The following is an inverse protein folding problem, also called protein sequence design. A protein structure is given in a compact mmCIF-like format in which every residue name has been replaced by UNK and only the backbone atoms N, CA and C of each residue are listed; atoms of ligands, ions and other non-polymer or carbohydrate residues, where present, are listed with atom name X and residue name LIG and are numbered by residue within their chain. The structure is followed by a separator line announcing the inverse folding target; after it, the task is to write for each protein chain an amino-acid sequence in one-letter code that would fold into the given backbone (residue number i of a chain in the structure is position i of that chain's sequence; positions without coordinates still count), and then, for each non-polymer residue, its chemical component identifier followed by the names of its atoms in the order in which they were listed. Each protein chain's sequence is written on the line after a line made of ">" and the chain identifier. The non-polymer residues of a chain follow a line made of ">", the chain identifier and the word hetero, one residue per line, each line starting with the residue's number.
data_IF_694885592174
#
_entry.id   IF_694885592174
#
_cell.length_a   1.000
_cell.length_b   1.000
_cell.length_c   1.000
_cell.angle_alpha   90.00
_cell.angle_beta   90.00
_cell.angle_gamma   90.00
#
_symmetry.space_group_name_H-M   'P 1'
#
loop_
_entity.id
_entity.type
_entity.pdbx_description
1 polymer ?
#
# COMPACT_ATOMS: atom_id res chain seq x y z
N UNK A 1 -35.55 4.20 3.18
CA UNK A 1 -35.25 4.93 1.84
C UNK A 1 -35.05 3.97 1.00
N UNK A 2 -35.46 3.67 -0.31
CA UNK A 2 -34.81 2.91 -0.71
C UNK A 2 -34.23 3.19 -1.95
N UNK A 3 -32.89 2.42 -2.41
CA UNK A 3 -32.21 2.67 -3.36
C UNK A 3 -32.57 1.61 -4.26
N UNK A 4 -33.30 1.83 -5.27
CA UNK A 4 -33.59 0.95 -6.65
C UNK A 4 -32.27 0.80 -7.68
N UNK A 5 -31.63 -0.66 -7.39
CA UNK A 5 -30.82 -0.99 -8.24
C UNK A 5 -31.02 -1.06 -9.64
N UNK A 6 -30.89 -0.32 -10.64
CA UNK A 6 -30.97 -0.15 -12.15
C UNK A 6 -30.06 -0.59 -13.12
N UNK A 7 -29.24 -2.15 -12.75
CA UNK A 7 -28.04 -2.46 -13.70
C UNK A 7 -28.28 -3.84 -13.35
N UNK A 8 -28.92 -4.84 -14.10
CA UNK A 8 -29.34 -6.02 -14.26
C UNK A 8 -27.51 -6.57 -14.72
N UNK A 9 -27.17 -7.33 -13.81
CA UNK A 9 -26.06 -7.88 -13.52
C UNK A 9 -26.08 -9.40 -12.82
N UNK A 10 -25.86 -10.26 -13.13
CA UNK A 10 -25.71 -11.65 -12.21
C UNK A 10 -24.98 -11.40 -11.26
N UNK A 11 -25.08 -11.26 -10.18
CA UNK A 11 -25.10 -11.48 -8.77
C UNK A 11 -23.94 -12.71 -8.97
N UNK A 12 -22.85 -12.80 -8.63
CA UNK A 12 -22.37 -14.30 -8.16
C UNK A 12 -22.57 -14.29 -6.33
N UNK A 13 -23.61 -15.35 -6.11
CA UNK A 13 -23.68 -15.47 -4.78
C UNK A 13 -22.94 -16.92 -4.88
N UNK A 14 -21.84 -16.45 -3.40
CA UNK A 14 -21.08 -17.66 -2.79
C UNK A 14 -22.44 -17.97 -1.45
N UNK A 15 -23.16 -19.33 -2.13
CA UNK A 15 -23.60 -20.07 -1.10
C UNK A 15 -23.15 -21.36 -1.17
N UNK A 16 -22.63 -21.67 0.12
CA UNK A 16 -22.43 -23.03 0.13
C UNK A 16 -23.33 -23.83 0.32
N UNK A 17 -23.42 -25.01 -0.49
CA UNK A 17 -24.36 -26.12 -0.21
C UNK A 17 -23.79 -27.20 0.62
N UNK A 18 -24.84 -28.05 1.88
CA UNK A 18 -24.01 -29.04 2.74
C UNK A 18 -23.85 -30.20 1.55
N UNK A 19 -22.91 -30.73 1.73
CA UNK A 19 -22.50 -32.35 1.58
C UNK A 19 -22.85 -33.19 1.85
N UNK A 20 -23.83 -33.78 0.82
CA UNK A 20 -24.61 -34.62 0.92
C UNK A 20 -23.93 -35.89 0.50
N UNK A 21 -23.80 -37.29 1.06
CA UNK A 21 -23.42 -38.70 0.60
C UNK A 21 -24.17 -39.14 -0.39
N UNK A 22 -23.65 -39.66 -1.54
CA UNK A 22 -24.08 -40.81 -1.69
C UNK A 22 -23.92 -41.03 -3.77
N UNK A 23 -22.84 -42.03 -3.97
CA UNK A 23 -23.21 -42.94 -5.05
C UNK A 23 -23.13 -42.83 -6.70
N UNK A 24 -21.48 -43.00 -7.09
CA UNK A 24 -21.85 -43.51 -8.35
C UNK A 24 -21.54 -42.64 -9.95
N UNK A 25 -20.83 -42.73 -9.85
CA UNK A 25 -19.56 -42.71 -11.46
C UNK A 25 -20.97 -42.62 -12.68
N UNK A 26 -20.71 -41.12 -13.16
CA UNK A 26 -21.08 -41.46 -14.39
C UNK A 26 -20.16 -39.59 -15.01
N UNK A 27 -19.33 -39.90 -16.17
CA UNK A 27 -18.37 -39.27 -16.60
C UNK A 27 -18.88 -37.93 -17.07
N UNK A 28 -19.01 -36.49 -16.73
CA UNK A 28 -19.34 -35.88 -17.85
C UNK A 28 -18.72 -35.70 -18.63
N UNK A 29 -18.77 -35.45 -19.99
CA UNK A 29 -18.58 -34.83 -21.09
C UNK A 29 -18.58 -32.98 -21.21
N UNK A 30 -17.81 -32.55 -20.81
CA UNK A 30 -17.85 -31.03 -21.67
C UNK A 30 -18.40 -31.05 -22.49
N UNK A 31 -19.24 -30.60 -22.97
CA UNK A 31 -19.50 -30.10 -24.50
C UNK A 31 -19.08 -28.71 -24.66
N UNK A 32 -17.98 -28.92 -25.72
CA UNK A 32 -17.63 -27.16 -25.94
C UNK A 32 -18.85 -26.38 -26.40
N UNK A 33 -19.33 -25.28 -25.63
CA UNK A 33 -20.26 -24.82 -25.66
C UNK A 33 -19.49 -23.39 -26.86
N UNK A 34 -19.62 -23.09 -27.92
CA UNK A 34 -19.38 -21.54 -28.86
C UNK A 34 -20.21 -20.68 -28.04
N UNK A 35 -18.65 -19.74 -27.38
CA UNK A 35 -19.39 -18.84 -26.96
C UNK A 35 -20.13 -17.49 -27.87
N UNK A 36 -21.17 -17.45 -27.51
CA UNK A 36 -21.79 -16.35 -28.63
C UNK A 36 -21.27 -15.00 -28.73
N UNK A 37 -20.80 -14.52 -29.79
CA UNK A 37 -20.09 -12.90 -29.44
C UNK A 37 -20.91 -11.83 -28.98
N UNK A 38 -20.92 -11.41 -27.93
CA UNK A 38 -21.51 -10.46 -27.70
C UNK A 38 -21.41 -8.82 -28.16
N UNK A 39 -22.18 -8.43 -28.59
CA UNK A 39 -21.64 -7.22 -29.60
C UNK A 39 -21.50 -5.96 -28.13
N UNK A 40 -20.42 -5.44 -28.78
CA UNK A 40 -19.85 -3.52 -27.86
C UNK A 40 -18.56 -4.62 -27.20
N UNK A 41 -17.39 -5.15 -27.80
CA UNK A 41 -16.18 -4.77 -27.78
C UNK A 41 -15.87 -3.47 -28.31
N UNK A 42 -16.06 -2.58 -27.55
CA UNK A 42 -14.91 -1.28 -27.64
C UNK A 42 -13.75 -1.49 -27.41
N UNK A 43 -12.67 -1.31 -28.40
CA UNK A 43 -11.31 -1.42 -28.12
C UNK A 43 -10.83 -1.22 -26.63
N UNK A 44 -10.80 -1.82 -25.85
CA UNK A 44 -10.52 -1.72 -24.26
C UNK A 44 -8.57 -2.85 -24.61
N UNK A 45 -7.41 -1.97 -24.25
CA UNK A 45 -6.21 -2.46 -24.82
C UNK A 45 -5.81 -3.60 -24.07
N UNK A 46 -5.36 -4.38 -24.96
CA UNK A 46 -5.03 -5.70 -24.46
C UNK A 46 -3.91 -6.35 -23.56
N UNK A 47 -4.55 -6.71 -22.59
CA UNK A 47 -3.52 -6.99 -21.09
C UNK A 47 -2.31 -7.81 -21.63
N UNK A 48 -1.14 -6.67 -20.90
CA UNK A 48 -0.02 -6.83 -20.59
C UNK A 48 0.49 -7.80 -20.04
N UNK A 49 1.47 -8.92 -20.40
CA UNK A 49 1.86 -9.37 -19.12
C UNK A 49 3.12 -9.88 -18.96
N UNK A 50 4.05 -9.01 -19.90
CA UNK A 50 5.19 -9.02 -20.69
C UNK A 50 5.51 -8.10 -21.24
N UNK A 51 6.00 -7.05 -20.10
CA UNK A 51 6.13 -5.52 -21.14
C UNK A 51 7.49 -5.41 -21.40
N UNK A 52 8.47 -6.10 -21.51
CA UNK A 52 9.48 -6.37 -22.94
C UNK A 52 8.86 -6.51 -24.37
N UNK A 53 7.23 -6.85 -24.45
CA UNK A 53 6.91 -6.52 -25.43
C UNK A 53 6.71 -5.23 -25.70
N UNK A 54 6.76 -4.19 -25.31
CA UNK A 54 6.65 -2.88 -25.26
C UNK A 54 7.62 -2.06 -25.64
N UNK A 55 8.73 -2.65 -25.60
CA UNK A 55 10.20 -1.84 -25.57
C UNK A 55 10.38 -1.33 -24.56
N UNK A 56 11.63 -0.91 -24.22
CA UNK A 56 12.19 -0.02 -23.32
C UNK A 56 11.62 1.37 -22.92
N UNK A 57 11.38 2.59 -24.00
CA UNK A 57 11.01 3.15 -23.90
C UNK A 57 9.10 3.51 -23.10
N UNK A 58 8.56 2.57 -23.32
CA UNK A 58 6.81 2.59 -22.97
C UNK A 58 7.38 1.94 -21.80
N UNK A 59 7.81 0.76 -21.09
CA UNK A 59 8.09 0.41 -20.00
C UNK A 59 8.46 1.78 -19.04
N UNK A 60 9.72 2.31 -19.39
CA UNK A 60 10.24 3.48 -18.81
C UNK A 60 8.82 4.63 -18.08
N UNK A 61 7.95 4.53 -18.95
CA UNK A 61 6.81 5.64 -19.13
C UNK A 61 5.89 4.90 -17.96
N UNK A 62 5.40 3.84 -18.05
CA UNK A 62 4.80 2.81 -17.13
C UNK A 62 5.22 3.16 -15.78
N UNK A 63 6.18 2.75 -15.93
CA UNK A 63 7.59 2.43 -14.30
C UNK A 63 7.29 4.15 -13.71
N UNK A 64 7.23 5.14 -14.64
CA UNK A 64 7.35 6.40 -14.01
C UNK A 64 5.56 6.94 -13.36
N UNK A 65 4.98 6.09 -14.03
CA UNK A 65 3.20 6.08 -13.53
C UNK A 65 3.22 5.53 -12.03
N UNK A 66 3.78 4.64 -11.94
CA UNK A 66 3.72 3.94 -10.74
C UNK A 66 4.56 4.71 -9.73
N UNK A 67 5.65 5.39 -10.03
CA UNK A 67 6.28 6.17 -9.49
C UNK A 67 5.28 7.36 -9.14
N UNK A 68 5.06 7.77 -10.17
CA UNK A 68 3.84 8.76 -9.62
C UNK A 68 2.84 8.88 -9.13
N UNK A 69 2.03 7.83 -9.31
CA UNK A 69 1.04 7.11 -7.83
C UNK A 69 1.47 7.22 -6.75
N UNK A 70 2.26 6.49 -6.54
CA UNK A 70 2.61 6.03 -5.22
C UNK A 70 3.59 7.11 -4.49
N UNK A 71 3.76 8.59 -4.73
CA UNK A 71 4.94 8.94 -4.37
C UNK A 71 4.11 10.49 -3.22
N UNK A 72 2.94 10.72 -3.41
CA UNK A 72 1.79 11.58 -2.45
C UNK A 72 1.56 10.87 -1.20
N UNK A 73 2.10 9.36 -1.37
CA UNK A 73 1.33 8.78 0.03
C UNK A 73 2.66 8.34 0.85
N UNK A 74 3.56 8.22 -0.02
CA UNK A 74 4.80 7.93 0.69
C UNK A 74 5.69 8.81 0.70
N UNK A 75 5.19 10.00 0.42
CA UNK A 75 6.03 10.97 1.45
C UNK A 75 5.29 11.71 2.81
N UNK A 76 3.53 11.24 3.01
CA UNK A 76 3.04 12.01 3.88
C UNK A 76 3.41 11.42 5.19
N UNK A 77 3.39 9.75 4.96
CA UNK A 77 3.82 8.79 6.07
C UNK A 77 4.94 9.71 6.91
N UNK A 78 6.22 9.71 6.38
CA UNK A 78 7.89 10.43 7.04
C UNK A 78 7.24 11.85 7.96
N UNK A 79 6.53 12.65 6.56
CA UNK A 79 6.68 14.24 7.29
C UNK A 79 5.26 14.50 8.24
N UNK A 80 4.44 13.07 8.92
CA UNK A 80 3.66 13.46 9.74
C UNK A 80 4.23 12.57 10.98
N UNK A 81 5.30 11.80 10.47
CA UNK A 81 5.45 10.87 11.61
C UNK A 81 6.83 11.63 12.06
N UNK A 82 7.62 12.57 11.46
CA UNK A 82 9.26 13.08 11.68
C UNK A 82 10.18 12.40 11.15
N UNK A 83 9.45 11.44 10.46
CA UNK A 83 10.59 10.61 9.73
C UNK A 83 11.57 10.98 8.84
N UNK A 84 12.48 10.72 8.25
CA UNK A 84 12.94 11.33 7.25
C UNK A 84 12.61 10.37 5.96
N UNK A 85 12.11 11.15 4.81
CA UNK A 85 11.69 11.48 3.45
C UNK A 85 12.53 10.60 2.52
N UNK A 86 13.82 10.90 2.65
CA UNK A 86 15.12 10.19 1.91
C UNK A 86 15.24 8.85 2.01
N UNK A 87 15.14 8.70 3.44
CA UNK A 87 15.16 7.04 4.09
C UNK A 87 14.16 5.97 3.41
N UNK A 88 12.53 7.30 3.63
CA UNK A 88 11.32 6.08 3.50
C UNK A 88 11.56 5.88 1.17
N UNK A 89 12.07 6.59 0.76
CA UNK A 89 11.72 6.79 -0.55
C UNK A 89 12.53 5.53 -1.06
N UNK A 90 14.32 5.39 -0.25
CA UNK A 90 14.94 4.43 -0.76
C UNK A 90 14.75 3.26 0.12
N UNK A 91 13.84 3.37 1.19
CA UNK A 91 13.29 1.72 1.43
C UNK A 91 11.79 1.21 0.99
N UNK A 92 11.39 2.13 0.31
CA UNK A 92 10.21 2.31 -0.80
C UNK A 92 10.44 1.07 -1.46
N UNK A 93 11.66 1.64 -2.56
CA UNK A 93 12.73 0.92 -3.70
C UNK A 93 12.96 -0.15 -3.13
N UNK A 94 13.93 -0.31 -2.20
CA UNK A 94 14.13 -1.65 -2.09
C UNK A 94 13.52 -2.77 -1.40
N UNK A 95 12.45 -2.06 -0.65
CA UNK A 95 11.37 -3.07 -0.05
C UNK A 95 10.54 -3.42 -0.91
N UNK A 96 10.13 -2.56 -2.44
CA UNK A 96 9.31 -3.28 -3.49
C UNK A 96 10.57 -4.41 -4.23
N UNK A 97 11.57 -3.98 -4.34
CA UNK A 97 12.32 -4.85 -4.77
C UNK A 97 12.43 -6.43 -4.05
N UNK A 98 12.76 -6.24 -2.98
CA UNK A 98 12.49 -7.20 -1.96
C UNK A 98 11.38 -8.00 -2.06
N UNK A 99 10.21 -7.71 -1.71
CA UNK A 99 9.25 -8.08 -2.51
C UNK A 99 9.36 -9.13 -3.60
N UNK A 100 9.39 -8.68 -4.68
CA UNK A 100 9.77 -8.75 -6.26
C UNK A 100 10.31 -10.24 -6.09
N UNK A 101 11.53 -9.81 -5.04
CA UNK A 101 12.62 -11.09 -5.02
C UNK A 101 11.75 -12.70 -5.04
N UNK A 102 10.87 -12.51 -3.37
CA UNK A 102 10.71 -12.87 -2.58
C UNK A 102 9.25 -13.63 -3.49
N UNK A 103 8.58 -13.29 -4.16
CA UNK A 103 7.01 -13.49 -4.96
C UNK A 103 7.57 -13.62 -6.05
N UNK A 104 8.99 -14.30 -6.43
CA UNK A 104 9.10 -14.71 -8.03
C UNK A 104 8.98 -13.57 -9.09
N UNK A 105 9.05 -12.54 -8.62
CA UNK A 105 8.68 -11.49 -9.64
C UNK A 105 7.57 -11.90 -10.09
N UNK A 106 5.84 -12.59 -9.69
CA UNK A 106 4.88 -12.67 -9.76
C UNK A 106 3.72 -11.73 -9.91
N UNK A 107 3.82 -11.28 -8.55
CA UNK A 107 2.52 -10.09 -8.14
C UNK A 107 2.95 -8.89 -8.70
N UNK A 108 2.38 -8.13 -9.34
CA UNK A 108 3.12 -6.81 -9.67
C UNK A 108 2.66 -5.85 -8.57
N UNK A 109 2.97 -6.18 -7.30
CA UNK A 109 3.07 -4.83 -6.48
C UNK A 109 3.50 -3.90 -6.05
N UNK A 110 3.32 -2.93 -5.56
CA UNK A 110 4.32 -1.62 -4.67
C UNK A 110 4.08 -2.03 -3.62
N UNK A 111 5.24 -1.52 -2.67
CA UNK A 111 5.56 -1.32 -1.39
C UNK A 111 5.55 0.16 -1.22
N UNK A 112 5.08 0.96 -0.16
CA UNK A 112 5.35 2.38 0.16
C UNK A 112 5.14 2.42 1.75
N UNK A 113 4.75 3.28 2.47
CA UNK A 113 5.03 3.74 3.91
C UNK A 113 3.31 3.93 4.32
N UNK A 114 3.27 2.50 5.31
CA UNK A 114 2.02 2.85 5.68
C UNK A 114 1.05 3.56 6.51
N UNK A 115 0.23 4.11 6.68
CA UNK A 115 -0.87 4.86 6.99
C UNK A 115 -1.01 4.31 8.55
N UNK A 116 -1.06 3.09 8.49
CA UNK A 116 -1.74 2.26 9.93
C UNK A 116 -1.11 2.09 10.90
N UNK A 117 0.35 2.57 10.46
CA UNK A 117 1.36 2.77 11.80
C UNK A 117 1.40 4.12 12.34
N UNK A 118 0.87 5.37 11.66
CA UNK A 118 0.99 6.41 12.26
C UNK A 118 0.76 6.98 13.57
N UNK A 119 -0.74 5.92 14.00
CA UNK A 119 -0.61 6.18 15.38
C UNK A 119 -0.03 5.61 16.11
N UNK A 120 0.52 4.47 15.99
CA UNK A 120 1.67 3.90 16.80
C UNK A 120 2.88 5.04 17.14
N UNK A 121 3.04 5.42 15.87
CA UNK A 121 4.54 6.81 15.76
C UNK A 121 4.02 7.79 16.49
N UNK A 122 2.46 8.21 16.78
CA UNK A 122 2.15 9.57 17.22
C UNK A 122 2.39 9.11 19.17
N UNK A 123 1.92 7.56 19.25
CA UNK A 123 1.84 6.80 20.67
C UNK A 123 3.31 7.23 21.39
N UNK A 124 4.39 7.02 20.84
CA UNK A 124 5.96 6.77 21.01
C UNK A 124 6.45 8.05 21.10
N UNK A 125 6.35 9.09 20.05
CA UNK A 125 7.09 10.48 19.56
C UNK A 125 6.11 11.27 18.95
N UNK A 126 4.80 11.33 19.95
CA UNK A 126 3.68 12.98 19.97
C UNK A 126 4.33 13.71 18.74
N UNK A 127 5.58 14.69 19.07
CA UNK A 127 5.74 15.69 18.18
C UNK A 127 7.08 15.28 17.08
N UNK A 128 7.12 14.26 17.01
CA UNK A 128 8.20 13.65 15.94
C UNK A 128 9.92 13.52 16.79
N UNK A 129 9.27 13.44 18.06
CA UNK A 129 10.99 13.47 18.95
C UNK A 129 12.20 12.82 18.15
N UNK A 130 12.99 13.56 17.95
CA UNK A 130 14.32 12.67 16.84
C UNK A 130 15.05 11.08 18.26
N UNK A 131 14.81 11.28 19.26
CA UNK A 131 15.16 10.59 20.44
C UNK A 131 14.43 9.31 20.46
N UNK A 132 13.10 9.35 20.34
CA UNK A 132 12.22 8.60 20.12
C UNK A 132 12.07 7.97 19.28
N UNK A 133 11.72 8.26 17.95
CA UNK A 133 11.83 7.65 16.83
C UNK A 133 12.26 6.23 16.88
N UNK A 134 13.68 6.03 17.10
CA UNK A 134 14.15 5.01 16.98
C UNK A 134 13.40 3.78 17.57
N UNK A 135 12.90 4.16 18.44
CA UNK A 135 12.13 3.21 19.65
C UNK A 135 10.75 2.78 18.77
N UNK A 136 9.82 4.18 18.48
CA UNK A 136 8.76 3.31 17.60
C UNK A 136 9.04 2.72 16.01
N UNK A 137 10.02 3.02 15.69
CA UNK A 137 10.94 1.85 14.48
C UNK A 137 11.00 0.84 14.42
N UNK A 138 11.62 0.25 16.14
CA UNK A 138 11.59 -0.94 16.64
C UNK A 138 10.67 -1.90 17.04
N UNK A 139 9.62 -1.05 17.60
CA UNK A 139 7.95 -1.22 17.78
C UNK A 139 7.83 -1.98 16.18
N UNK A 140 7.82 -1.38 15.12
CA UNK A 140 7.30 -1.73 14.08
C UNK A 140 7.85 -2.73 13.17
N UNK A 141 9.47 -2.59 13.64
CA UNK A 141 10.49 -4.11 13.38
C UNK A 141 10.03 -4.63 13.89
N UNK A 142 9.28 -4.56 15.03
CA UNK A 142 8.88 -6.23 15.78
C UNK A 142 7.38 -6.69 15.24
N UNK A 143 6.37 -5.67 15.00
CA UNK A 143 5.57 -5.84 13.97
C UNK A 143 5.48 -6.48 12.64
N UNK A 144 6.77 -6.15 12.11
CA UNK A 144 7.06 -7.11 10.78
C UNK A 144 7.72 -8.71 11.15
N UNK A 145 8.18 -9.05 12.28
CA UNK A 145 8.01 -10.29 12.84
C UNK A 145 6.86 -10.77 12.93
N UNK A 146 5.78 -10.45 13.01
CA UNK A 146 4.44 -10.87 13.16
C UNK A 146 3.85 -11.58 11.70
N UNK A 147 4.14 -10.83 10.44
CA UNK A 147 3.92 -10.96 9.05
C UNK A 147 5.08 -12.42 9.14
N UNK A 148 5.59 -12.77 9.71
CA UNK A 148 6.55 -13.98 9.41
C UNK A 148 6.09 -14.54 10.11
N UNK A 149 5.21 -14.72 11.26
CA UNK A 149 4.72 -15.76 11.80
C UNK A 149 3.25 -15.95 10.89
N UNK A 150 2.91 -15.31 10.68
CA UNK A 150 1.75 -15.31 9.33
C UNK A 150 1.55 -15.81 7.96
N UNK A 151 3.10 -15.38 7.29
CA UNK A 151 3.42 -16.02 6.80
C UNK A 151 3.96 -17.35 6.44
N UNK A 152 4.34 -18.02 8.10
CA UNK A 152 4.71 -19.42 8.08
C UNK A 152 3.17 -20.25 8.78
N UNK A 153 2.21 -19.16 9.12
CA UNK A 153 1.21 -20.16 9.30
C UNK A 153 0.28 -20.44 8.05
N UNK A 154 0.26 -19.54 7.12
CA UNK A 154 -0.78 -19.89 5.84
C UNK A 154 0.50 -20.73 4.80
N UNK A 155 1.94 -20.70 4.95
CA UNK A 155 2.67 -22.05 4.84
C UNK A 155 1.89 -23.48 5.23
N UNK A 156 1.85 -23.11 6.32
CA UNK A 156 1.75 -24.83 6.48
C UNK A 156 0.32 -25.47 6.95
N UNK A 157 -0.76 -24.27 6.75
CA UNK A 157 -2.35 -24.61 6.74
C UNK A 157 -3.07 -24.13 5.50
N UNK A 158 -2.79 -23.95 5.05
CA UNK A 158 -2.92 -22.99 3.76
C UNK A 158 -3.77 -21.89 4.28
N UNK A 159 -4.15 -21.09 2.97
CA UNK A 159 -4.97 -19.93 2.95
C UNK A 159 -6.17 -20.20 3.20
N UNK A 160 -6.88 -21.41 2.86
CA UNK A 160 -8.62 -21.55 3.84
C UNK A 160 -8.56 -21.58 5.14
N UNK A 161 -7.68 -22.30 5.76
CA UNK A 161 -8.02 -22.12 7.27
C UNK A 161 -7.94 -21.27 7.84
N UNK A 162 -6.50 -20.60 7.42
CA UNK A 162 -6.21 -19.32 8.28
C UNK A 162 -6.97 -17.87 7.80
N UNK A 163 -7.44 -17.98 6.69
CA UNK A 163 -8.51 -16.89 6.36
C UNK A 163 -10.08 -16.64 7.31
N UNK A 164 -10.01 -18.18 7.87
CA UNK A 164 -11.22 -18.12 8.36
C UNK A 164 -10.88 -17.21 9.68
N UNK A 165 -9.89 -16.62 10.35
CA UNK A 165 -9.48 -15.84 11.54
C UNK A 165 -9.72 -14.51 10.56
N UNK A 166 -9.67 -14.21 9.74
CA UNK A 166 -9.72 -12.92 9.27
C UNK A 166 -10.90 -12.20 8.32
N UNK A 167 -12.00 -12.43 9.16
CA UNK A 167 -13.81 -12.45 8.24
C UNK A 167 -13.91 -10.93 7.99
N UNK A 168 -14.46 -10.57 6.83
CA UNK A 168 -14.81 -9.45 6.39
C UNK A 168 -15.09 -8.25 7.16
N UNK A 169 -15.97 -9.06 8.43
CA UNK A 169 -16.87 -8.16 8.99
C UNK A 169 -15.91 -7.60 10.18
N UNK A 170 -14.66 -8.08 10.15
CA UNK A 170 -13.19 -7.49 11.31
C UNK A 170 -12.44 -6.73 10.14
N UNK A 171 -12.43 -7.08 9.35
CA UNK A 171 -11.79 -5.85 8.11
C UNK A 171 -12.29 -4.47 8.15
N UNK A 172 -13.62 -4.63 7.69
CA UNK A 172 -13.98 -2.91 7.62
C UNK A 172 -14.10 -2.23 8.77
N UNK A 173 -14.49 -2.32 9.74
CA UNK A 173 -14.66 -1.52 11.03
C UNK A 173 -12.57 -1.64 10.90
N UNK A 174 -11.64 -1.83 11.26
CA UNK A 174 -10.59 -1.56 11.18
C UNK A 174 -9.94 -0.69 10.12
N UNK A 175 -10.15 -0.54 9.02
CA UNK A 175 -9.68 0.40 7.71
C UNK A 175 -10.79 1.54 7.97
N UNK A 176 -12.09 1.27 8.80
CA UNK A 176 -12.98 2.57 8.95
C UNK A 176 -12.32 3.46 10.21
N UNK A 177 -11.51 2.84 11.02
CA UNK A 177 -10.64 2.97 12.31
C UNK A 177 -10.05 4.13 12.13
N UNK A 178 -8.82 3.55 11.02
CA UNK A 178 -7.98 3.99 10.65
C UNK A 178 -8.22 5.15 9.67
N UNK A 179 -8.98 5.51 9.14
CA UNK A 179 -9.56 6.57 8.13
C UNK A 179 -10.33 7.51 9.31
N UNK A 180 -10.59 7.05 10.21
CA UNK A 180 -11.52 8.30 11.58
C UNK A 180 -10.47 9.11 12.06
N UNK A 181 -8.79 8.18 12.40
CA UNK A 181 -8.01 8.74 12.95
C UNK A 181 -7.07 9.69 12.18
N UNK A 182 -6.82 9.25 11.30
CA UNK A 182 -6.76 10.10 10.06
C UNK A 182 -7.33 11.21 9.72
N UNK A 183 -8.58 11.15 9.66
CA UNK A 183 -9.47 12.43 9.71
C UNK A 183 -9.04 13.22 10.45
N UNK A 184 -8.82 13.18 11.96
CA UNK A 184 -8.85 14.14 12.57
C UNK A 184 -7.01 14.83 12.27
N UNK A 185 -6.15 14.31 12.26
CA UNK A 185 -4.86 14.77 11.32
C UNK A 185 -5.60 15.36 10.13
N UNK A 186 -5.76 15.22 9.32
CA UNK A 186 -6.17 16.13 8.07
C UNK A 186 -6.83 16.95 8.53
N UNK A 187 -8.02 17.51 9.30
CA UNK A 187 -8.48 18.67 10.02
C UNK A 187 -7.39 19.60 10.56
N UNK A 188 -6.80 19.25 11.33
CA UNK A 188 -5.42 19.79 12.07
C UNK A 188 -4.84 20.65 10.94
N UNK A 189 -3.96 19.24 10.14
CA UNK A 189 -2.62 20.14 8.85
C UNK A 189 -3.68 21.14 8.38
N UNK A 190 -5.21 20.90 7.45
CA UNK A 190 -6.18 22.10 6.45
C UNK A 190 -6.02 23.44 7.51
N UNK A 191 -6.31 23.15 8.94
CA UNK A 191 -6.55 24.55 9.21
C UNK A 191 -5.48 25.27 9.69
N UNK A 192 -3.94 25.11 9.72
CA UNK A 192 -2.83 25.69 9.40
C UNK A 192 -3.30 26.82 7.75
N UNK A 193 -3.83 26.96 6.85
CA UNK A 193 -4.11 27.23 5.64
C UNK A 193 -5.44 27.16 4.98
N UNK A 194 -6.94 27.24 5.35
CA UNK A 194 -7.76 26.61 4.68
C UNK A 194 -8.05 26.95 3.27
N UNK A 195 -7.45 28.24 2.64
CA UNK A 195 -7.54 28.64 1.41
C UNK A 195 -6.85 27.62 0.54
N UNK A 196 -5.62 27.20 0.59
CA UNK A 196 -4.73 26.16 0.27
C UNK A 196 -4.93 25.06 0.03
N UNK A 197 -5.38 24.37 1.68
CA UNK A 197 -6.17 22.93 1.45
C UNK A 197 -7.31 23.09 0.71
N UNK A 198 -8.24 23.91 0.31
CA UNK A 198 -9.15 23.93 -0.83
C UNK A 198 -8.99 24.17 -2.29
N UNK A 199 -7.61 24.68 -1.92
CA UNK A 199 -7.43 24.30 -3.94
C UNK A 199 -6.92 23.22 -3.23
N UNK A 200 -6.34 22.44 -3.08
CA UNK A 200 -6.02 21.31 -3.02
C UNK A 200 -6.69 20.00 -3.10
N UNK A 201 -7.91 20.10 -2.73
CA UNK A 201 -8.60 19.33 -2.57
C UNK A 201 -9.75 19.63 -4.02
N UNK A 202 -9.74 21.04 -4.38
CA UNK A 202 -10.68 21.24 -5.67
C UNK A 202 -9.62 20.62 -6.61
N UNK A 203 -8.55 20.61 -6.80
CA UNK A 203 -7.53 19.65 -7.52
C UNK A 203 -8.09 18.85 -7.70
N UNK A 204 -8.37 17.86 -6.79
CA UNK A 204 -7.92 16.13 -6.44
C UNK A 204 -9.46 16.31 -7.26
N UNK A 205 -10.66 16.60 -6.81
CA UNK A 205 -12.02 16.45 -6.85
C UNK A 205 -12.35 16.64 -8.36
N UNK A 206 -11.39 17.67 -9.12
CA UNK A 206 -11.48 18.18 -10.60
C UNK A 206 -10.92 17.21 -11.72
N UNK A 207 -9.68 16.30 -10.74
CA UNK A 207 -8.70 15.62 -11.78
C UNK A 207 -9.60 14.29 -11.38
N UNK A 208 -9.89 13.89 -10.49
CA UNK A 208 -11.12 12.86 -10.20
C UNK A 208 -12.02 12.29 -11.13
N UNK A 209 -12.75 13.52 -11.09
CA UNK A 209 -14.27 13.48 -12.08
C UNK A 209 -13.88 13.97 -13.80
N UNK A 210 -13.56 14.89 -13.62
CA UNK A 210 -13.15 15.32 -15.57
C UNK A 210 -12.42 14.65 -15.98
N UNK A 211 -11.05 14.44 -15.03
CA UNK A 211 -9.69 13.99 -15.50
C UNK A 211 -9.89 12.74 -16.47
N UNK A 212 -8.71 12.35 -17.53
CA UNK A 212 -8.88 11.36 -18.50
C UNK A 212 -7.24 11.00 -18.31
N UNK A 213 -7.18 9.87 -18.80
CA UNK A 213 -5.78 9.10 -18.68
C UNK A 213 -4.85 9.55 -17.63
N UNK A 214 -3.72 9.60 -17.90
CA UNK A 214 -2.47 10.20 -16.61
C UNK A 214 -3.14 10.91 -15.56
N UNK A 215 -3.91 12.04 -15.79
CA UNK A 215 -4.46 13.12 -14.69
C UNK A 215 -5.66 12.13 -14.21
N UNK A 216 -6.46 10.86 -14.36
CA UNK A 216 -7.17 10.63 -13.51
C UNK A 216 -6.38 9.68 -12.59
N UNK A 217 -5.19 9.12 -13.29
CA UNK A 217 -4.32 8.19 -12.13
C UNK A 217 -3.39 8.69 -10.78
N UNK A 218 -3.22 10.32 -11.49
CA UNK A 218 -2.26 10.70 -10.21
C UNK A 218 -3.41 12.05 -9.70
N UNK A 219 -4.42 12.15 -8.96
CA UNK A 219 -4.93 13.34 -8.73
C UNK A 219 -4.71 13.74 -7.15
N UNK A 220 -3.89 12.73 -6.97
CA UNK A 220 -3.21 13.24 -5.13
C UNK A 220 -2.29 14.19 -5.63
N UNK A 221 -1.25 13.56 -6.38
CA UNK A 221 -0.12 14.36 -6.56
C UNK A 221 -0.15 15.61 -7.31
N UNK A 222 -1.48 15.60 -8.13
CA UNK A 222 -1.68 16.95 -9.14
C UNK A 222 -2.57 17.85 -7.53
N UNK A 223 -2.76 17.79 -6.51
CA UNK A 223 -3.32 18.33 -6.06
C UNK A 223 -2.45 18.62 -4.80
N UNK A 224 -1.39 18.11 -4.47
CA UNK A 224 -0.27 18.41 -3.70
C UNK A 224 0.76 19.38 -4.49
N UNK A 225 1.32 19.20 -5.64
CA UNK A 225 1.93 20.03 -6.93
C UNK A 225 1.18 21.71 -6.83
N UNK A 226 -0.16 21.31 -7.43
CA UNK A 226 -1.11 22.41 -7.97
C UNK A 226 -1.17 23.50 -6.39
N UNK A 227 -1.32 22.67 -5.18
CA UNK A 227 -1.33 23.41 -4.09
C UNK A 227 0.01 24.46 -3.64
N UNK A 228 0.66 23.65 -3.32
CA UNK A 228 2.37 24.08 -3.57
C UNK A 228 2.54 25.03 -4.16
N UNK A 229 2.36 25.07 -5.58
CA UNK A 229 2.87 26.14 -6.25
C UNK A 229 1.69 27.72 -5.94
N UNK A 230 0.48 27.31 -5.82
CA UNK A 230 -0.22 28.57 -5.28
C UNK A 230 0.17 28.85 -3.78
N UNK A 231 0.69 27.95 -3.03
CA UNK A 231 1.11 28.20 -1.75
C UNK A 231 2.55 29.12 -1.67
N UNK A 232 3.37 28.65 -2.78
CA UNK A 232 4.61 29.24 -3.29
C UNK A 232 4.11 30.72 -3.78
N UNK A 233 3.19 30.69 -4.97
CA UNK A 233 3.07 32.18 -5.30
C UNK A 233 1.90 33.20 -4.36
N UNK A 234 1.54 32.59 -3.39
CA UNK A 234 1.37 33.17 -2.09
C UNK A 234 2.35 33.62 -1.05
N UNK A 235 3.26 33.77 -1.30
CA UNK A 235 5.33 33.66 -0.62
C UNK A 235 4.57 33.11 1.11
N UNK A 236 4.19 31.80 0.95
CA UNK A 236 3.97 31.04 1.86
C UNK A 236 5.10 30.08 2.30
N UNK A 237 5.58 29.69 1.54
CA UNK A 237 6.19 28.71 1.41
C UNK A 237 7.60 29.30 1.67
N UNK A 238 8.62 28.56 2.24
CA UNK A 238 10.08 28.80 2.61
C UNK A 238 11.20 27.84 2.10
N UNK A 239 12.12 28.59 0.96
CA UNK A 239 12.88 27.89 0.57
C UNK A 239 14.39 27.85 1.00
N UNK A 240 14.12 28.75 1.94
CA UNK A 240 15.78 28.63 2.68
C UNK A 240 16.28 27.07 2.98
N UNK A 241 15.64 25.78 3.41
CA UNK A 241 15.77 24.71 3.64
C UNK A 241 15.84 24.25 2.61
N UNK A 242 15.76 23.97 1.04
CA UNK A 242 16.01 23.94 0.19
C UNK A 242 17.42 24.51 -0.64
N UNK A 243 17.55 25.76 -0.01
CA UNK A 243 18.90 26.76 -0.78
C UNK A 243 19.99 26.01 -0.18
N UNK A 244 19.72 25.17 1.45
CA UNK A 244 20.94 24.68 2.01
C UNK A 244 21.09 23.38 1.77
N UNK A 245 20.21 22.53 1.32
CA UNK A 245 19.85 21.12 1.10
C UNK A 245 21.40 20.36 0.45
N UNK A 246 22.45 19.74 0.90
CA UNK A 246 23.08 18.73 -0.11
C UNK A 246 22.08 17.95 -0.97
N UNK A 247 23.05 18.68 -2.10
CA UNK A 247 22.37 17.96 -3.41
C UNK A 247 22.70 16.73 -3.18
N UNK A 248 23.38 15.88 -2.38
CA UNK A 248 24.02 14.50 -2.36
C UNK A 248 24.58 14.12 -0.87
N UNK A 249 24.14 13.27 -0.92
CA UNK A 249 24.10 13.13 0.88
C UNK A 249 23.62 11.72 1.17
N UNK A 250 23.52 10.66 2.60
CA UNK A 250 23.34 9.35 2.86
C UNK A 250 21.85 9.85 3.16
N UNK A 251 20.68 8.75 2.68
CA UNK A 251 19.32 9.13 3.14
C UNK A 251 18.91 8.94 4.09
N UNK A 252 19.74 8.46 5.15
CA UNK A 252 19.54 7.96 5.91
C UNK A 252 20.86 8.30 7.37
N UNK A 253 20.78 9.09 9.15
CA UNK A 253 21.91 9.12 9.62
C UNK A 253 22.05 7.56 10.73
N UNK A 254 23.05 7.47 11.22
CA UNK A 254 23.14 6.53 12.08
C UNK A 254 21.95 6.82 13.53
N UNK A 255 21.64 7.75 13.66
CA UNK A 255 20.67 8.22 14.50
C UNK A 255 19.31 8.01 14.47
N UNK A 256 19.37 8.15 13.68
CA UNK A 256 17.96 7.52 12.69
C UNK A 256 17.66 6.19 13.21
N UNK A 257 18.50 5.27 13.19
CA UNK A 257 18.50 3.89 12.45
C UNK A 257 18.32 2.90 13.91
N UNK A 258 17.02 2.44 14.28
CA UNK A 258 16.95 1.78 15.22
C UNK A 258 18.26 0.91 16.48
N UNK A 259 19.29 0.85 15.80
CA UNK A 259 21.08 0.51 16.03
C UNK A 259 21.23 1.67 17.13
N UNK A 260 20.86 2.52 16.52
CA UNK A 260 21.43 3.80 17.69
C UNK A 260 21.17 3.98 19.15
N UNK A 261 19.87 3.55 19.57
CA UNK A 261 18.96 3.01 20.83
C UNK A 261 20.29 2.01 22.01
N UNK A 262 20.77 0.86 21.31
CA UNK A 262 21.70 0.47 21.56
C UNK A 262 23.19 0.58 22.15
N UNK A 263 22.92 1.62 22.49
CA UNK A 263 24.12 1.92 23.92
C UNK A 263 23.88 2.00 25.12
N UNK A 264 24.78 2.74 25.77
CA UNK A 264 24.69 2.76 27.43
C UNK A 264 23.70 3.74 27.76
N UNK A 265 22.39 4.26 26.81
CA UNK A 265 21.21 5.00 27.48
C UNK A 265 20.41 4.20 27.01
N UNK A 266 20.09 3.04 26.62
CA UNK A 266 19.73 2.29 26.41
C UNK A 266 17.77 1.65 27.22
N UNK A 267 16.87 2.20 27.10
CA UNK A 267 15.41 2.67 27.77
C UNK A 267 14.78 1.22 27.28
N UNK A 268 15.25 -0.13 28.61
CA UNK A 268 14.20 -1.21 28.11
C UNK A 268 12.88 -1.17 28.05
N UNK A 269 11.99 0.26 28.79
CA UNK A 269 10.97 0.18 29.36
C UNK A 269 10.43 1.19 28.35
N UNK A 270 10.93 1.75 27.52
CA UNK A 270 10.11 2.56 26.28
C UNK A 270 10.54 1.71 25.29
N UNK A 271 11.27 0.93 25.17
CA UNK A 271 11.29 0.01 23.92
C UNK A 271 10.29 -1.18 24.18
N UNK A 272 9.54 -1.98 25.19
CA UNK A 272 8.89 -2.61 25.76
C UNK A 272 7.42 -2.41 25.45
N UNK A 273 7.13 -0.13 25.87
CA UNK A 273 6.30 0.09 25.77
C UNK A 273 5.85 0.52 23.97
N UNK A 274 7.09 1.16 23.00
CA UNK A 274 6.89 0.62 21.86
C UNK A 274 6.54 -0.60 21.20
N UNK A 275 6.77 -1.70 21.35
CA UNK A 275 6.03 -2.98 20.62
C UNK A 275 5.15 -3.13 21.26
N UNK A 276 5.11 -3.21 22.61
CA UNK A 276 3.31 -3.37 23.09
C UNK A 276 2.48 -2.43 22.41
N UNK A 277 2.60 -0.98 22.21
CA UNK A 277 2.29 -0.08 21.36
C UNK A 277 1.41 -0.82 19.79
N UNK A 278 3.00 -0.77 18.88
CA UNK A 278 2.86 -0.63 17.77
C UNK A 278 2.48 -2.27 17.26
N UNK A 279 3.40 -2.93 17.86
CA UNK A 279 2.92 -4.57 17.05
C UNK A 279 1.94 -4.57 17.14
N UNK A 280 0.44 -4.83 17.63
CA UNK A 280 -0.70 -5.21 17.61
C UNK A 280 -1.33 -4.37 15.95
N UNK A 281 -0.72 -3.07 15.86
CA UNK A 281 -1.42 -2.47 14.44
C UNK A 281 -1.04 -3.55 13.38
N UNK A 282 0.21 -4.63 13.31
CA UNK A 282 0.41 -5.60 12.24
C UNK A 282 -0.91 -6.60 11.80
N UNK A 283 -1.90 -6.53 13.03
CA UNK A 283 -3.17 -7.02 12.66
C UNK A 283 -3.85 -6.32 11.35
N UNK A 284 -3.74 -5.28 11.63
CA UNK A 284 -4.58 -4.44 10.37
C UNK A 284 -4.07 -4.54 9.34
N UNK A 285 -2.70 -4.53 9.30
CA UNK A 285 -1.46 -4.33 8.21
C UNK A 285 -1.94 -5.66 7.29
N UNK A 286 -1.43 -6.32 7.87
CA UNK A 286 -2.16 -7.86 7.76
C UNK A 286 -3.04 -8.13 6.91
N UNK A 287 -4.26 -7.50 7.15
CA UNK A 287 -5.55 -7.89 7.01
C UNK A 287 -5.23 -6.79 5.42
N UNK A 288 -4.61 -5.58 5.29
CA UNK A 288 -5.16 -5.09 4.32
C UNK A 288 -3.87 -5.82 3.39
N UNK A 289 -2.88 -5.99 3.50
CA UNK A 289 -1.94 -6.72 2.54
C UNK A 289 -2.91 -7.88 1.67
N UNK A 290 -3.47 -8.99 2.55
CA UNK A 290 -4.31 -9.64 1.74
C UNK A 290 -5.37 -9.06 1.04
N UNK A 291 -6.56 -7.47 1.25
CA UNK A 291 -7.39 -7.40 0.51
C UNK A 291 -6.32 -7.09 -0.87
N UNK A 292 -5.31 -6.35 -0.14
CA UNK A 292 -4.85 -5.90 -1.86
C UNK A 292 -4.15 -6.89 -2.53
N UNK A 293 -3.37 -7.81 -1.97
CA UNK A 293 -3.42 -9.00 -3.13
C UNK A 293 -4.67 -9.45 -4.19
N UNK A 294 -5.53 -9.64 -3.43
CA UNK A 294 -6.78 -9.98 -4.04
C UNK A 294 -6.96 -9.40 -4.34
N UNK A 295 -7.20 -8.08 -4.64
CA UNK A 295 -7.47 -6.83 -5.74
C UNK A 295 -6.71 -6.61 -7.21
N UNK A 296 -5.31 -7.22 -6.58
CA UNK A 296 -4.30 -7.15 -7.88
C UNK A 296 -4.92 -8.20 -8.60
N UNK A 297 -5.19 -10.07 -7.79
CA UNK A 297 -5.70 -10.84 -8.56
C UNK A 297 -6.46 -10.82 -9.21
N UNK A 298 -8.18 -10.16 -8.80
CA UNK A 298 -9.10 -9.63 -9.40
C UNK A 298 -8.82 -8.89 -10.70
N UNK A 299 -8.06 -7.39 -10.67
CA UNK A 299 -7.46 -6.85 -11.96
C UNK A 299 -6.58 -7.24 -12.74
N UNK A 300 -5.75 -8.05 -12.18
CA UNK A 300 -4.86 -8.95 -13.29
C UNK A 300 -5.29 -9.83 -14.16
N UNK A 301 -6.46 -10.93 -13.56
CA UNK A 301 -7.51 -11.79 -13.82
C UNK A 301 -6.73 -13.32 -13.58
N UNK A 302 -5.39 -13.21 -12.31
CA UNK A 302 -4.80 -14.09 -12.01
C UNK A 302 -4.57 -14.25 -10.50
N UNK A 303 -4.59 -15.77 -10.05
CA UNK A 303 -4.87 -15.93 -8.72
C UNK A 303 -3.79 -16.24 -8.02
N UNK A 304 -2.82 -15.00 -7.58
CA UNK A 304 -2.04 -14.97 -6.75
C UNK A 304 -1.95 -15.21 -5.67
N UNK A 305 -3.01 -15.74 -5.11
CA UNK A 305 -3.31 -16.07 -3.32
C UNK A 305 -3.21 -17.43 -3.46
N UNK A 306 -3.04 -18.18 -4.86
CA UNK A 306 -2.59 -19.56 -4.72
C UNK A 306 -1.19 -19.52 -5.29
N UNK A 307 -1.06 -18.56 -6.57
CA UNK A 307 0.93 -18.69 -6.59
C UNK A 307 1.06 -17.36 -7.18
N UNK A 308 2.05 -16.55 -6.52
CA UNK A 308 2.96 -17.46 -5.73
C UNK A 308 2.72 -18.35 -3.75
N UNK A 309 1.43 -17.45 -3.68
CA UNK A 309 0.95 -18.23 -2.72
C UNK A 309 0.95 -16.80 -1.52
N UNK A 310 -0.25 -16.61 -0.81
CA UNK A 310 0.19 -15.52 0.07
C UNK A 310 0.85 -15.51 0.88
N UNK A 311 1.81 -16.84 1.61
CA UNK A 311 2.82 -17.08 2.74
C UNK A 311 4.06 -16.30 1.84
N UNK A 312 3.96 -16.32 0.83
CA UNK A 312 5.18 -15.27 -0.15
C UNK A 312 5.07 -13.90 0.16
N UNK A 313 4.13 -13.36 -0.44
CA UNK A 313 3.58 -12.04 -0.50
C UNK A 313 3.88 -11.24 0.91
N UNK A 314 3.14 -12.18 2.00
CA UNK A 314 3.26 -11.77 3.59
C UNK A 314 4.56 -11.66 3.97
N UNK A 315 5.65 -12.77 3.48
CA UNK A 315 6.93 -13.20 4.21
C UNK A 315 7.62 -11.22 3.10
N UNK A 316 7.42 -10.96 1.96
CA UNK A 316 8.20 -9.79 1.28
C UNK A 316 7.88 -8.99 1.79
N UNK A 317 6.43 -8.58 2.73
CA UNK A 317 5.85 -7.13 2.85
C UNK A 317 6.37 -7.31 4.44
N UNK A 318 6.62 -8.16 5.10
CA UNK A 318 7.37 -8.16 6.65
C UNK A 318 8.85 -8.21 6.29
N UNK A 319 9.28 -8.63 5.80
CA UNK A 319 10.58 -8.45 5.60
C UNK A 319 10.98 -6.79 4.49
N UNK A 320 9.81 -6.22 4.43
CA UNK A 320 10.55 -4.92 3.86
C UNK A 320 9.99 -4.14 4.72
N UNK A 321 9.18 -4.31 5.67
CA UNK A 321 8.58 -3.17 6.42
C UNK A 321 10.08 -3.58 7.78
N UNK A 322 10.28 -4.50 8.35
CA UNK A 322 11.40 -5.04 9.20
C UNK A 322 13.09 -3.92 8.61
N UNK A 323 12.70 -4.24 7.53
CA UNK A 323 14.36 -3.20 7.09
C UNK A 323 13.95 -1.86 6.93
N UNK A 324 13.16 -1.17 6.41
CA UNK A 324 12.63 0.19 6.19
C UNK A 324 13.16 0.45 8.23
N UNK A 325 12.52 -0.25 8.69
CA UNK A 325 12.14 0.55 10.39
C UNK A 325 13.33 -0.02 11.16
N UNK A 326 14.20 -0.68 10.80
CA UNK A 326 15.85 -0.95 11.31
C UNK A 326 16.47 0.17 11.12
N UNK A 327 16.72 0.91 9.70
CA UNK A 327 17.04 2.15 9.17
C UNK A 327 16.20 3.26 8.95
N UNK A 328 15.51 3.56 10.32
CA UNK A 328 14.58 4.77 10.60
C UNK A 328 13.66 5.38 9.59
N UNK A 329 12.99 4.29 8.40
CA UNK A 329 12.05 4.29 7.69
C UNK A 329 10.66 4.06 8.08
N UNK A 330 9.36 4.47 7.60
CA UNK A 330 8.33 3.66 8.25
C UNK A 330 7.99 2.37 7.89
N UNK A 331 6.64 1.79 8.19
CA UNK A 331 6.58 0.64 7.86
C UNK A 331 6.12 0.21 6.24
N UNK A 332 6.89 -0.51 5.50
CA UNK A 332 6.82 -0.84 4.15
C UNK A 332 5.79 -1.72 3.71
N UNK A 333 4.03 -1.52 3.22
CA UNK A 333 3.28 -2.55 2.96
C UNK A 333 2.51 -1.87 1.60
N UNK A 334 2.19 -2.79 1.31
CA UNK A 334 1.40 -3.33 -0.49
C UNK A 334 0.55 -1.53 -0.74
N UNK A 335 0.63 -1.18 -1.83
CA UNK A 335 -0.41 0.41 -2.05
C UNK A 335 -1.39 -0.22 -3.33
N UNK A 336 -2.69 -0.10 -2.72
CA UNK A 336 -3.73 0.01 -3.61
C UNK A 336 -3.97 0.76 -4.86
N UNK A 337 -2.96 1.76 -4.82
CA UNK A 337 -3.10 3.12 -5.77
C UNK A 337 -2.50 2.29 -6.55
N UNK A 338 -1.52 2.10 -6.58
CA UNK A 338 -0.39 1.60 -7.73
C UNK A 338 -1.37 0.08 -8.72
N UNK A 339 -2.31 -0.40 -7.94
CA UNK A 339 -3.15 -1.80 -8.40
C UNK A 339 -4.66 -0.35 -9.40
N UNK A 340 -4.52 0.78 -9.00
CA UNK A 340 -5.56 1.44 -9.71
C UNK A 340 -4.48 2.19 -11.39
N UNK A 341 -3.21 1.90 -10.72
CA UNK A 341 -2.69 2.45 -11.93
C UNK A 341 -2.67 0.96 -12.95
N UNK A 342 -2.48 -0.29 -12.69
CA UNK A 342 -2.56 -1.67 -13.43
C UNK A 342 -3.93 -1.74 -14.04
N UNK A 343 -5.30 -1.86 -13.37
CA UNK A 343 -6.67 -1.55 -13.79
C UNK A 343 -6.80 -0.76 -15.42
N UNK A 344 -5.86 0.62 -15.07
CA UNK A 344 -6.13 1.46 -15.57
C UNK A 344 -5.50 1.25 -17.43
N UNK A 345 -4.24 1.07 -17.22
CA UNK A 345 -3.05 0.48 -18.09
C UNK A 345 -2.96 -0.58 -18.47
N UNK A 346 -3.54 -1.58 -17.97
CA UNK A 346 -3.55 -3.08 -18.09
C UNK A 346 -2.39 -3.56 -18.20
N UNK A 347 -1.39 -3.28 -17.59
CA UNK A 347 0.34 -3.62 -17.59
C UNK A 347 0.55 -4.22 -16.35
N UNK A 348 0.76 -5.54 -16.62
CA UNK A 348 0.84 -6.13 -15.06
C UNK A 348 1.94 -7.21 -15.17
N UNK A 349 3.04 -6.56 -15.48
CA UNK A 349 4.19 -7.20 -15.26
C UNK A 349 4.83 -6.56 -14.53
N UNK A 350 5.43 -6.98 -13.60
CA UNK A 350 6.22 -7.01 -12.29
C UNK A 350 7.36 -6.02 -12.49
N UNK A 351 7.73 -5.87 -13.64
CA UNK A 351 8.93 -5.23 -13.98
C UNK A 351 8.82 -3.81 -15.06
N UNK A 352 7.75 -3.43 -14.22
CA UNK A 352 7.28 -2.16 -14.80
C UNK A 352 7.02 -1.25 -13.75
N UNK A 353 6.84 -2.04 -12.76
CA UNK A 353 6.81 -1.36 -11.16
C UNK A 353 8.12 -1.45 -10.47
#
# INVERSE_FOLDING_TARGET
>A
MLWQNTTGQPGCSWVGRPVGEGSTDKGYHVSEGKATPTMGAQDSPEAIYDARKLGKPKMAVFGLQHMFAMFGATILVPTLTGLSVSATLLFAGVGTLLFHFISKGKVPAFLGSSFAFIAGYAAIAPNGEADLLPYACLGVACAGLLYLVLSALFKVFGPTRVMRFFPPVVTGPIVISIGLILASSAITNASTNWPIALVAIAIIVIANIWGKGMIKIIPILLGVVGSYVVASAAGVVDFTGVAEAAWIGMPFTWNDTVFSIFGAQFDAGLAITAIITIMPLAFATMIEHIGDVSAISSTCNRNYIAEPGLHRTLLGDGLATILASLFGAPANTTYGENTGVLALTKVFDPRVI
#
